data_IF_205718036584
#
_entry.id   IF_205718036584
#
_cell.length_a   1.000
_cell.length_b   1.000
_cell.length_c   1.000
_cell.angle_alpha   90.00
_cell.angle_beta   90.00
_cell.angle_gamma   90.00
#
_symmetry.space_group_name_H-M   'P 1'
#
loop_
_entity.id
_entity.type
_entity.pdbx_description
1 polymer ?
#
# COMPACT_ATOMS: atom_id res chain seq x y z
N UNK A 1 -24.67 26.99 -0.23
CA UNK A 1 -23.77 25.99 -0.24
C UNK A 1 -24.49 24.69 0.48
N UNK A 2 -23.99 23.56 -0.05
CA UNK A 2 -24.52 22.06 -0.06
C UNK A 2 -24.01 21.76 1.59
N UNK A 3 -24.55 20.86 2.44
CA UNK A 3 -23.70 20.36 3.96
C UNK A 3 -22.51 19.59 3.18
N UNK A 4 -22.64 18.92 1.68
CA UNK A 4 -21.73 18.25 1.57
C UNK A 4 -20.49 19.29 0.80
N UNK A 5 -20.86 20.23 0.49
CA UNK A 5 -19.55 21.26 0.13
C UNK A 5 -19.07 21.96 1.29
N UNK A 6 -19.94 22.20 1.99
CA UNK A 6 -19.18 22.54 3.71
C UNK A 6 -17.96 22.28 4.20
N UNK A 7 -18.73 20.74 4.08
CA UNK A 7 -17.85 19.36 5.00
C UNK A 7 -15.90 19.65 4.13
N UNK A 8 -16.45 19.26 2.83
CA UNK A 8 -15.66 18.98 2.26
C UNK A 8 -14.62 20.38 2.01
N UNK A 9 -15.12 21.74 1.88
CA UNK A 9 -14.44 22.88 1.99
C UNK A 9 -13.29 23.06 3.27
N UNK A 10 -14.19 22.62 4.21
CA UNK A 10 -13.63 22.58 5.77
C UNK A 10 -12.34 21.59 5.70
N UNK A 11 -12.31 20.67 4.89
CA UNK A 11 -11.15 19.69 5.33
C UNK A 11 -10.24 19.81 3.82
N UNK A 12 -10.44 20.57 3.23
CA UNK A 12 -10.04 20.85 1.52
C UNK A 12 -9.93 19.74 0.78
N UNK A 13 -11.07 18.80 0.68
CA UNK A 13 -11.33 17.83 0.06
C UNK A 13 -12.04 18.53 -1.35
N UNK A 14 -11.91 17.26 -2.42
CA UNK A 14 -12.65 17.35 -3.95
C UNK A 14 -13.56 16.14 -3.93
N UNK A 15 -14.93 17.29 -4.10
CA UNK A 15 -16.03 16.50 -4.74
C UNK A 15 -15.86 16.11 -5.81
N UNK A 16 -15.75 14.66 -5.69
CA UNK A 16 -15.83 13.44 -7.24
C UNK A 16 -17.09 13.66 -7.75
N UNK A 17 -17.73 13.09 -6.63
CA UNK A 17 -19.55 13.03 -7.53
C UNK A 17 -20.57 12.85 -6.44
N UNK A 18 -21.68 13.32 -6.89
CA UNK A 18 -22.91 13.80 -5.71
C UNK A 18 -23.55 12.87 -5.75
N UNK A 19 -24.32 11.53 -5.17
CA UNK A 19 -25.21 10.71 -5.34
C UNK A 19 -26.59 11.20 -4.36
N UNK A 20 -27.61 11.20 -5.17
CA UNK A 20 -29.09 11.73 -4.85
C UNK A 20 -30.01 10.45 -5.14
N UNK A 21 -30.88 9.83 -3.88
CA UNK A 21 -31.71 9.09 -4.30
C UNK A 21 -33.18 10.29 -3.85
N UNK A 22 -33.97 10.47 -4.37
CA UNK A 22 -34.73 11.70 -4.21
C UNK A 22 -36.45 11.08 -4.10
N UNK A 23 -37.07 11.02 -2.60
CA UNK A 23 -38.15 10.39 -2.62
C UNK A 23 -38.27 9.12 -1.99
N UNK A 24 -37.69 8.60 -2.08
CA UNK A 24 -37.46 6.85 -2.01
C UNK A 24 -37.28 6.41 -0.47
N UNK A 25 -38.08 5.83 -0.14
CA UNK A 25 -38.35 5.01 0.89
C UNK A 25 -37.08 4.28 1.59
N UNK A 26 -36.44 3.82 2.81
CA UNK A 26 -35.16 3.64 3.14
C UNK A 26 -35.75 2.10 3.16
N UNK A 27 -36.73 1.77 2.79
CA UNK A 27 -37.04 0.26 2.99
C UNK A 27 -36.73 -0.80 2.08
N UNK A 28 -37.06 -0.25 0.58
CA UNK A 28 -36.75 -1.08 -0.42
C UNK A 28 -34.97 -0.52 -1.33
N UNK A 29 -34.22 -0.98 -1.06
CA UNK A 29 -32.56 -0.82 -1.75
C UNK A 29 -32.38 -0.94 -2.98
N UNK A 30 -33.41 -1.57 -3.83
CA UNK A 30 -32.87 -2.15 -5.27
C UNK A 30 -33.89 -0.84 -5.46
N UNK A 31 -34.84 0.09 -5.54
CA UNK A 31 -35.16 1.54 -5.79
C UNK A 31 -33.90 2.54 -5.59
N UNK A 32 -33.22 2.58 -4.99
CA UNK A 32 -32.12 3.25 -4.55
C UNK A 32 -30.54 3.40 -5.37
N UNK A 33 -31.12 3.31 -7.07
CA UNK A 33 -30.10 3.32 -8.23
C UNK A 33 -29.17 4.39 -7.68
N UNK A 34 -28.97 5.55 -7.43
CA UNK A 34 -27.35 6.22 -7.00
C UNK A 34 -26.89 5.64 -5.55
N UNK A 35 -27.37 5.00 -4.74
CA UNK A 35 -26.69 4.58 -3.50
C UNK A 35 -25.99 2.78 -4.40
N UNK A 36 -26.72 2.42 -4.83
CA UNK A 36 -26.06 1.21 -5.98
C UNK A 36 -24.97 1.62 -6.86
N UNK A 37 -24.84 2.70 -7.23
CA UNK A 37 -23.51 3.00 -7.97
C UNK A 37 -22.70 3.59 -6.70
N UNK A 38 -23.23 4.31 -5.81
CA UNK A 38 -21.77 4.97 -5.05
C UNK A 38 -20.97 3.46 -4.67
N UNK A 39 -21.57 2.28 -4.06
CA UNK A 39 -21.34 1.35 -3.90
C UNK A 39 -20.49 0.84 -4.54
N UNK A 40 -20.83 0.64 -6.10
CA UNK A 40 -19.88 0.16 -7.13
C UNK A 40 -18.97 1.26 -7.75
N UNK A 41 -19.03 2.13 -7.30
CA UNK A 41 -17.52 3.41 -7.59
C UNK A 41 -16.58 3.20 -6.60
N UNK A 42 -17.26 2.50 -4.87
CA UNK A 42 -16.16 2.55 -3.82
C UNK A 42 -15.67 1.22 -4.10
N UNK A 43 -16.10 0.10 -4.59
CA UNK A 43 -15.15 -1.09 -5.35
C UNK A 43 -14.30 -0.77 -6.40
N UNK A 44 -14.78 0.29 -7.29
CA UNK A 44 -13.77 0.54 -8.21
C UNK A 44 -13.02 1.45 -7.82
N UNK A 45 -12.68 1.64 -6.32
CA UNK A 45 -11.75 2.89 -5.69
C UNK A 45 -11.86 4.05 -6.40
N UNK A 46 -12.99 4.93 -7.10
CA UNK A 46 -13.28 6.12 -7.58
C UNK A 46 -13.00 7.23 -6.54
N UNK A 47 -12.90 7.40 -5.20
CA UNK A 47 -13.34 7.94 -4.41
C UNK A 47 -11.99 7.16 -2.81
N UNK A 48 -12.14 8.17 -2.05
CA UNK A 48 -11.19 7.72 -0.55
C UNK A 48 -12.48 7.79 0.57
N UNK A 49 -13.36 8.56 0.46
CA UNK A 49 -13.99 8.76 1.30
C UNK A 49 -15.87 9.25 1.03
N UNK A 50 -16.76 8.89 1.51
CA UNK A 50 -17.88 9.21 1.59
C UNK A 50 -18.56 10.18 2.79
N UNK A 51 -19.10 11.38 1.97
CA UNK A 51 -19.42 12.32 2.88
C UNK A 51 -21.52 11.63 3.06
N UNK A 52 -21.86 11.66 4.02
CA UNK A 52 -23.66 11.29 4.23
C UNK A 52 -23.90 12.11 5.33
N UNK A 53 -25.02 12.98 5.25
CA UNK A 53 -26.42 13.58 6.21
C UNK A 53 -26.20 12.66 7.54
N UNK A 54 -26.67 11.77 7.69
CA UNK A 54 -26.62 10.23 8.60
C UNK A 54 -26.29 9.03 8.14
N UNK A 55 -25.60 8.35 8.89
CA UNK A 55 -25.73 6.67 8.86
C UNK A 55 -26.91 5.85 8.13
N UNK A 56 -28.33 6.68 8.82
CA UNK A 56 -29.35 5.73 8.02
C UNK A 56 -29.47 6.34 7.03
N UNK A 57 -28.92 7.41 5.99
CA UNK A 57 -29.29 7.57 4.45
C UNK A 57 -28.12 6.37 3.88
N UNK A 58 -27.04 6.05 4.43
CA UNK A 58 -27.03 4.78 3.83
C UNK A 58 -27.53 3.23 4.47
N UNK A 59 -28.03 3.48 5.35
CA UNK A 59 -28.87 2.24 5.71
C UNK A 59 -27.93 0.90 6.16
N UNK A 60 -27.77 0.20 7.46
CA UNK A 60 -27.01 -0.52 8.15
C UNK A 60 -26.30 -1.78 6.86
N UNK A 61 -26.94 -1.97 6.26
CA UNK A 61 -26.00 -3.28 5.29
C UNK A 61 -25.06 -2.41 4.58
N UNK A 62 -25.69 -1.36 3.86
CA UNK A 62 -24.66 -0.29 2.95
C UNK A 62 -23.88 0.24 3.72
N UNK A 63 -23.68 1.16 5.07
CA UNK A 63 -22.35 0.92 5.97
C UNK A 63 -21.36 0.16 6.11
N UNK A 64 -21.63 -1.29 6.12
CA UNK A 64 -20.92 -2.36 6.10
C UNK A 64 -20.15 -2.42 5.12
N UNK A 65 -21.04 -2.50 4.09
CA UNK A 65 -20.19 -2.84 2.36
C UNK A 65 -19.61 -1.56 1.88
N UNK A 66 -19.68 -0.67 2.47
CA UNK A 66 -18.68 0.96 2.26
C UNK A 66 -17.69 0.44 3.15
N UNK A 67 -17.73 0.21 4.24
CA UNK A 67 -17.00 0.64 5.21
C UNK A 67 -15.59 -0.88 4.91
N UNK A 68 -16.14 -1.97 4.03
CA UNK A 68 -15.53 -3.12 3.88
C UNK A 68 -14.83 -2.55 2.04
N UNK A 69 -15.40 -2.29 1.65
CA UNK A 69 -14.59 -1.85 0.23
C UNK A 69 -13.72 -0.89 0.49
N UNK A 70 -13.99 0.51 1.06
CA UNK A 70 -12.96 1.72 1.83
C UNK A 70 -11.48 0.54 2.39
N UNK A 71 -11.79 -0.01 3.57
CA UNK A 71 -11.03 -0.60 4.44
C UNK A 71 -10.55 -1.76 3.20
N UNK A 72 -10.75 -2.68 2.80
CA UNK A 72 -10.28 -3.44 1.73
C UNK A 72 -9.23 -2.20 0.70
N UNK A 73 -9.82 -1.19 -0.32
CA UNK A 73 -8.99 -0.36 -0.77
C UNK A 73 -7.82 0.00 -0.39
N UNK A 74 -7.84 0.73 1.02
CA UNK A 74 -6.79 0.89 2.17
C UNK A 74 -5.62 -0.15 2.45
N UNK A 75 -5.94 -1.26 2.68
CA UNK A 75 -5.28 -2.74 2.80
C UNK A 75 -4.27 -3.28 1.85
N UNK A 76 -5.47 -3.08 0.43
CA UNK A 76 -4.68 -3.60 -0.47
C UNK A 76 -3.63 -2.77 -1.24
N UNK A 77 -3.30 -1.19 -1.24
CA UNK A 77 -2.14 -0.64 -1.34
C UNK A 77 -1.24 -1.35 -0.20
N UNK A 78 -1.47 -0.93 1.48
CA UNK A 78 -0.59 -1.66 2.08
C UNK A 78 0.24 -2.69 2.26
N UNK A 79 -0.89 -3.88 1.47
CA UNK A 79 -0.55 -5.22 1.18
C UNK A 79 0.58 -5.57 -0.01
N UNK A 80 0.41 -4.43 -1.15
CA UNK A 80 1.20 -4.67 -2.04
C UNK A 80 2.65 -3.86 -1.75
N UNK A 81 2.23 -3.11 -1.67
CA UNK A 81 3.64 -2.50 -0.92
C UNK A 81 4.52 -3.03 0.28
N UNK A 82 4.05 -3.88 1.37
CA UNK A 82 4.97 -4.70 1.73
C UNK A 82 5.40 -6.06 1.19
N UNK A 83 4.60 -6.26 0.22
CA UNK A 83 5.30 -7.37 -0.75
C UNK A 83 6.46 -7.34 -1.46
N UNK A 84 6.16 -5.55 -2.04
CA UNK A 84 7.07 -5.51 -2.45
C UNK A 84 8.54 -5.41 -1.36
N UNK A 85 8.22 -4.77 -0.02
CA UNK A 85 9.51 -4.71 0.66
C UNK A 85 9.88 -6.17 0.64
N UNK A 86 9.01 -7.45 1.01
CA UNK A 86 9.41 -8.94 1.28
C UNK A 86 9.98 -9.27 0.32
N UNK A 87 9.96 -8.84 -1.04
CA UNK A 87 10.87 -9.48 -2.18
C UNK A 87 12.27 -8.87 -2.01
N UNK A 88 12.26 -7.25 -1.65
CA UNK A 88 13.14 -6.49 -1.87
C UNK A 88 14.44 -7.47 -0.50
N UNK A 89 13.55 -7.29 0.44
CA UNK A 89 14.37 -8.15 1.91
C UNK A 89 15.20 -9.20 1.53
N UNK A 90 13.97 -10.23 1.11
CA UNK A 90 14.79 -11.85 0.21
C UNK A 90 15.53 -11.24 -0.55
N UNK A 91 15.92 -10.67 -1.60
CA UNK A 91 16.64 -10.80 -2.48
C UNK A 91 18.18 -9.72 -1.62
N UNK A 92 18.04 -8.75 -1.01
CA UNK A 92 18.96 -8.21 0.21
C UNK A 92 19.60 -9.49 1.14
N UNK A 93 18.83 -10.47 1.38
CA UNK A 93 19.24 -11.43 2.14
C UNK A 93 20.31 -12.58 1.44
N UNK A 94 19.73 -12.72 0.14
CA UNK A 94 20.58 -13.67 -0.80
C UNK A 94 22.14 -13.42 -1.18
N UNK A 95 21.84 -12.00 -1.27
CA UNK A 95 23.20 -11.22 -1.42
C UNK A 95 24.14 -11.04 -0.56
N UNK A 96 23.80 -10.60 0.44
CA UNK A 96 24.66 -10.13 2.04
C UNK A 96 24.97 -12.05 2.09
N UNK A 97 24.25 -13.07 2.11
CA UNK A 97 24.94 -14.64 2.36
C UNK A 97 26.10 -14.68 1.33
N UNK A 98 25.34 -14.32 0.25
CA UNK A 98 26.73 -14.97 -0.63
C UNK A 98 28.11 -13.68 -0.39
N UNK A 99 27.67 -12.94 0.46
CA UNK A 99 28.92 -11.73 0.18
C UNK A 99 29.76 -12.31 1.18
N UNK A 100 28.89 -12.91 2.25
CA UNK A 100 29.66 -13.33 3.30
C UNK A 100 30.47 -14.53 3.33
N UNK A 101 29.91 -15.69 2.42
CA UNK A 101 30.42 -16.58 1.43
C UNK A 101 31.79 -16.16 1.10
N UNK A 102 31.51 -15.04 0.27
CA UNK A 102 32.90 -14.65 -0.48
C UNK A 102 34.11 -14.07 0.45
N UNK A 103 33.70 -13.72 1.28
CA UNK A 103 34.38 -13.40 2.73
C UNK A 103 34.95 -14.14 3.07
N UNK A 104 34.83 -15.11 3.58
CA UNK A 104 35.05 -16.27 4.57
C UNK A 104 36.28 -16.81 3.58
N UNK A 105 35.83 -16.82 1.85
CA UNK A 105 36.81 -17.83 0.94
C UNK A 105 38.17 -16.97 1.48
N UNK A 106 38.03 -15.55 1.10
CA UNK A 106 39.17 -14.82 1.08
C UNK A 106 39.60 -14.85 2.50
N UNK A 107 39.67 -15.07 3.51
CA UNK A 107 40.02 -15.22 4.95
C UNK A 107 40.97 -16.55 4.92
N UNK A 108 40.01 -17.82 4.13
CA UNK A 108 41.18 -18.92 4.20
C UNK A 108 41.85 -19.14 3.42
N UNK A 109 41.97 -18.15 2.07
CA UNK A 109 43.20 -18.10 1.34
C UNK A 109 44.34 -17.08 1.43
N UNK A 110 43.94 -16.36 2.47
CA UNK A 110 45.06 -15.63 3.16
C UNK A 110 45.37 -16.04 4.29
N UNK A 111 44.98 -16.94 5.09
CA UNK A 111 45.27 -18.18 5.88
C UNK A 111 46.70 -19.15 5.86
N UNK A 112 45.74 -19.65 4.47
CA UNK A 112 46.49 -20.85 3.60
C UNK A 112 47.94 -19.78 2.76
N UNK A 113 47.76 -18.93 2.87
CA UNK A 113 49.21 -17.96 2.28
C UNK A 113 49.10 -18.12 0.84
N UNK A 114 47.67 -18.11 0.04
CA UNK A 114 47.95 -18.19 -1.19
C UNK A 114 47.50 -16.73 -1.96
N UNK A 115 46.93 -16.03 -1.14
CA UNK A 115 47.52 -14.43 -2.01
C UNK A 115 47.90 -13.94 -0.51
N UNK A 116 48.54 -12.42 -0.86
CA UNK A 116 49.10 -11.71 0.41
C UNK A 116 47.88 -10.80 0.92
N UNK A 117 48.26 -9.66 1.99
CA UNK A 117 47.50 -8.84 2.58
C UNK A 117 47.21 -7.41 1.96
N UNK A 118 47.93 -7.28 0.49
CA UNK A 118 47.46 -6.24 -0.26
C UNK A 118 46.19 -6.35 -1.05
N UNK A 119 47.01 -7.86 -1.53
CA UNK A 119 45.94 -8.63 -2.26
C UNK A 119 44.48 -8.94 -1.68
N UNK A 120 44.48 -9.19 -0.23
CA UNK A 120 43.19 -8.97 0.29
C UNK A 120 42.02 -8.10 0.74
N UNK A 121 43.01 -7.04 0.67
CA UNK A 121 42.53 -5.62 0.92
C UNK A 121 42.06 -5.18 -0.22
N UNK A 122 42.64 -5.20 -1.45
CA UNK A 122 42.14 -4.71 -2.78
C UNK A 122 41.00 -5.13 -2.67
N UNK A 123 40.67 -6.43 -2.57
CA UNK A 123 39.31 -7.33 -2.66
C UNK A 123 38.94 -7.51 -1.70
N UNK A 124 38.79 -6.46 -0.59
CA UNK A 124 37.84 -6.22 0.57
C UNK A 124 36.85 -5.34 0.29
N UNK A 125 38.33 -3.62 -0.23
CA UNK A 125 37.65 -2.68 -0.67
C UNK A 125 36.63 -2.86 -1.72
N UNK A 126 36.41 -3.60 -2.75
CA UNK A 126 35.44 -4.46 -3.51
C UNK A 126 34.40 -4.98 -3.50
N UNK A 127 34.30 -5.23 -2.45
CA UNK A 127 33.32 -5.93 -1.67
C UNK A 127 32.74 -5.11 -0.93
N UNK A 128 33.48 -3.76 -0.46
CA UNK A 128 32.55 -3.13 0.47
C UNK A 128 32.32 -1.97 -0.65
N UNK A 129 32.31 -1.72 -1.81
CA UNK A 129 31.97 -1.06 -2.56
C UNK A 129 30.50 -1.51 -3.01
N UNK A 130 30.63 -3.19 -3.83
CA UNK A 130 29.51 -3.62 -3.93
C UNK A 130 28.09 -3.81 -2.80
N UNK A 131 28.74 -3.50 -1.38
CA UNK A 131 27.84 -3.64 -0.72
C UNK A 131 27.16 -2.00 0.03
N UNK A 132 27.94 -0.93 -0.54
CA UNK A 132 26.99 0.31 -0.73
C UNK A 132 26.29 0.59 -2.28
N UNK A 133 26.57 -0.23 -2.91
CA UNK A 133 25.50 -0.54 -3.88
C UNK A 133 24.46 -1.41 -4.46
N UNK A 134 23.60 -2.07 -3.09
CA UNK A 134 22.84 -2.54 -2.21
C UNK A 134 21.60 -1.70 -1.87
#
# INVERSE_FOLDING_TARGET
MSFATAVASQNGWTIVRQYMDNGISGATREKRAELLQLLQNAKKKKFDAVIAKSASRLGRYTIKNLLTAIYGAANSKATEQQSRYMKELASVTIRLNKLNKEFQTLLQLYTEKHIDLERLKAQNEYIQVMLNLL
#
